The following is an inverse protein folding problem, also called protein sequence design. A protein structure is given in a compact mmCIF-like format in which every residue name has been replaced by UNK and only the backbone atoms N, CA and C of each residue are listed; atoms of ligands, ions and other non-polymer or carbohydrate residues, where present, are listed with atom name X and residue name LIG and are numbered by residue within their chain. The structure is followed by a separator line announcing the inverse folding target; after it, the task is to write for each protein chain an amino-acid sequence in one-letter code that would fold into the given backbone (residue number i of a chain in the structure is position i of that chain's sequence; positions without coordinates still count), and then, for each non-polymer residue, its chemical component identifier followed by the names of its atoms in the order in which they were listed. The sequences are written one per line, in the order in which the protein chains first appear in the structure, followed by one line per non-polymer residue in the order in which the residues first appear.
data_IF_898552202073
#
_entry.id   IF_898552202073
#
_cell.length_a   1.000
_cell.length_b   1.000
_cell.length_c   1.000
_cell.angle_alpha   90.00
_cell.angle_beta   90.00
_cell.angle_gamma   90.00
#
_symmetry.space_group_name_H-M   'P 1'
#
loop_
_entity.id
_entity.type
_entity.pdbx_description
1 polymer ?
#
# COMPACT_ATOMS: atom_id res chain seq x y z
N UNK A 1 12.23 19.39 -8.21
CA UNK A 1 12.40 18.23 -7.59
C UNK A 1 11.80 17.27 -9.01
N UNK A 2 13.40 16.50 -9.53
CA UNK A 2 13.20 15.91 -11.02
C UNK A 2 14.21 15.25 -10.73
N UNK A 3 14.01 13.89 -11.68
CA UNK A 3 14.43 13.06 -11.87
C UNK A 3 14.79 11.43 -10.96
N UNK A 4 13.81 11.46 -9.75
CA UNK A 4 13.43 10.07 -9.55
C UNK A 4 12.22 9.42 -10.10
N UNK A 5 12.18 7.77 -10.62
CA UNK A 5 11.43 7.60 -11.29
C UNK A 5 9.86 7.29 -10.63
N UNK A 6 8.92 7.46 -11.35
CA UNK A 6 7.49 7.35 -10.63
C UNK A 6 7.66 6.10 -9.40
N UNK A 7 6.91 6.37 -8.08
CA UNK A 7 6.36 5.47 -7.12
C UNK A 7 5.81 4.26 -8.24
N UNK A 8 5.49 3.14 -7.66
CA UNK A 8 4.90 2.15 -7.89
C UNK A 8 3.85 2.21 -6.63
N UNK A 9 2.52 2.26 -7.70
CA UNK A 9 1.46 1.58 -6.45
C UNK A 9 1.40 -0.34 -6.60
N UNK A 10 1.06 -0.84 -5.88
CA UNK A 10 0.61 -2.09 -5.62
C UNK A 10 -0.36 -2.24 -4.72
N UNK A 11 -1.52 -2.58 -5.54
CA UNK A 11 -3.06 -3.54 -4.96
C UNK A 11 -2.50 -4.98 -4.70
N UNK A 12 -2.32 -5.11 -3.31
CA UNK A 12 -2.35 -6.57 -2.90
C UNK A 12 -3.52 -7.17 -2.41
N UNK A 13 -3.79 -9.00 -3.18
CA UNK A 13 -5.20 -9.63 -2.87
C UNK A 13 -4.94 -10.81 -2.11
N UNK A 14 -5.59 -11.64 -1.45
CA UNK A 14 -5.23 -12.76 -0.80
C UNK A 14 -4.03 -13.42 -0.42
N UNK A 15 -3.62 -13.23 1.02
CA UNK A 15 -1.98 -13.98 0.73
C UNK A 15 -1.31 -13.41 0.74
N UNK A 16 -1.07 -11.77 0.77
CA UNK A 16 -0.06 -10.12 0.70
C UNK A 16 -0.57 -9.61 1.23
N UNK A 17 -0.46 -9.72 2.51
CA UNK A 17 -0.79 -8.64 3.37
C UNK A 17 0.04 -7.64 3.85
N UNK A 18 1.55 -8.13 3.95
CA UNK A 18 2.72 -7.08 4.31
C UNK A 18 3.76 -7.04 3.05
N UNK A 19 4.71 -6.18 3.08
CA UNK A 19 5.95 -6.62 2.30
C UNK A 19 7.03 -6.79 3.19
N UNK A 20 7.69 -8.08 3.28
CA UNK A 20 8.68 -8.35 4.15
C UNK A 20 10.30 -7.85 3.81
N UNK A 21 10.36 -7.73 2.56
CA UNK A 21 11.38 -7.13 1.82
C UNK A 21 11.60 -5.40 1.49
N UNK A 22 10.64 -4.76 2.13
CA UNK A 22 10.42 -2.87 2.08
C UNK A 22 11.57 -2.31 3.06
N UNK A 23 12.13 -1.81 2.51
CA UNK A 23 13.25 -0.91 3.42
C UNK A 23 12.35 0.11 3.50
N UNK A 24 12.69 0.91 5.64
CA UNK A 24 12.68 2.10 5.56
C UNK A 24 10.55 1.94 5.13
N UNK A 25 9.74 1.31 5.99
CA UNK A 25 8.52 1.19 6.14
C UNK A 25 7.87 2.58 6.79
N UNK A 26 7.57 3.39 6.33
CA UNK A 26 6.47 4.27 6.37
C UNK A 26 4.81 3.93 6.21
N UNK A 27 3.93 4.31 6.92
CA UNK A 27 2.44 4.07 7.50
C UNK A 27 2.05 5.41 6.72
N UNK A 28 1.28 5.65 6.37
CA UNK A 28 -0.01 6.80 5.21
C UNK A 28 -1.04 6.60 5.62
N UNK A 29 -1.61 7.28 6.73
CA UNK A 29 -3.19 7.04 7.19
C UNK A 29 -3.55 8.73 6.04
N UNK A 30 -4.66 8.38 5.24
CA UNK A 30 -4.99 9.32 4.47
C UNK A 30 -6.39 9.21 4.08
N UNK A 31 -7.08 10.27 3.92
CA UNK A 31 -8.55 10.44 3.88
C UNK A 31 -8.58 10.98 2.25
N UNK A 32 -9.49 10.18 2.00
CA UNK A 32 -10.19 10.76 0.31
C UNK A 32 -11.42 11.26 0.10
N UNK A 33 -11.83 11.77 -0.80
CA UNK A 33 -13.26 12.48 -1.03
C UNK A 33 -14.57 11.04 -0.90
N UNK A 34 -13.96 9.61 -1.08
CA UNK A 34 -14.79 8.77 -1.24
C UNK A 34 -14.68 7.49 -0.10
N UNK A 35 -14.21 8.33 1.15
CA UNK A 35 -14.18 7.62 2.25
C UNK A 35 -12.62 7.20 2.24
N UNK A 36 -12.18 6.36 3.62
CA UNK A 36 -10.94 5.67 4.03
C UNK A 36 -10.64 5.01 2.86
N UNK A 37 -9.32 4.42 2.30
CA UNK A 37 -8.86 3.37 1.76
C UNK A 37 -9.17 1.96 2.52
N UNK A 38 -8.95 0.70 1.79
CA UNK A 38 -8.98 -0.56 2.53
C UNK A 38 -8.70 -0.80 3.52
N UNK A 39 -7.24 -0.03 3.65
CA UNK A 39 -6.22 0.24 5.24
C UNK A 39 -5.47 1.13 5.12
N UNK A 40 -4.31 1.23 6.13
CA UNK A 40 -3.35 2.33 5.97
C UNK A 40 -2.52 1.98 4.58
N UNK A 41 -1.62 3.52 3.70
CA UNK A 41 -0.89 2.17 2.51
C UNK A 41 0.74 2.27 3.67
N UNK A 42 1.54 1.20 2.98
CA UNK A 42 2.57 1.27 3.76
C UNK A 42 3.23 1.51 2.48
N UNK A 43 4.33 2.57 2.34
CA UNK A 43 5.37 2.80 1.57
C UNK A 43 6.68 2.83 1.66
N UNK A 44 7.82 2.29 0.77
CA UNK A 44 9.19 2.02 1.62
C UNK A 44 9.76 2.23 0.01
N UNK A 45 11.17 1.32 0.27
CA UNK A 45 11.98 1.13 -0.78
C UNK A 45 11.86 -0.64 -0.92
N UNK A 46 11.29 -1.28 -2.54
CA UNK A 46 11.82 -2.28 -2.74
C UNK A 46 12.67 -2.51 -3.80
N UNK A 47 13.62 -3.32 -3.92
CA UNK A 47 14.49 -3.35 -4.82
C UNK A 47 15.19 -1.56 -5.27
N UNK A 48 15.45 -0.58 -4.39
CA UNK A 48 15.61 0.32 -5.27
C UNK A 48 14.61 1.28 -5.25
N UNK A 49 13.49 0.92 -5.71
CA UNK A 49 12.51 1.99 -6.06
C UNK A 49 11.16 1.89 -4.79
N UNK A 50 10.76 3.12 -5.32
CA UNK A 50 9.89 3.60 -4.28
C UNK A 50 8.93 3.35 -4.55
N UNK A 51 7.71 2.35 -3.75
CA UNK A 51 6.81 1.68 -3.56
C UNK A 51 5.23 1.90 -2.36
N UNK A 52 4.44 1.56 -2.72
CA UNK A 52 3.31 2.11 -1.84
C UNK A 52 2.60 0.86 -1.78
N UNK A 53 2.19 -0.12 -0.90
CA UNK A 53 1.23 -1.16 -0.54
C UNK A 53 -0.04 -1.01 -0.02
N UNK A 54 -0.89 -1.35 -0.78
CA UNK A 54 -2.64 -1.21 0.15
C UNK A 54 -2.85 -2.48 0.12
N UNK A 55 -3.65 -3.21 1.05
CA UNK A 55 -4.14 -4.76 0.86
C UNK A 55 -5.48 -4.41 0.42
N UNK A 56 -6.19 -4.75 -0.43
CA UNK A 56 -7.62 -4.67 -1.40
C UNK A 56 -8.79 -4.77 0.11
N UNK A 57 -8.51 -6.30 0.72
CA UNK A 57 -9.21 -6.59 1.46
C UNK A 57 -9.33 -6.13 2.97
N UNK A 58 -7.91 -4.82 3.23
CA UNK A 58 -7.57 -4.56 4.54
C UNK A 58 -6.96 -6.05 5.57
N UNK A 59 -6.41 -5.51 5.96
CA UNK A 59 -5.35 -6.58 7.08
C UNK A 59 -6.09 -7.50 7.41
N UNK A 60 -5.64 -8.77 7.78
CA UNK A 60 -6.83 -9.47 8.21
C UNK A 60 -8.11 -10.37 7.14
N UNK A 61 -7.95 -9.49 5.85
CA UNK A 61 -8.60 -10.09 4.85
C UNK A 61 -10.37 -9.81 5.07
N UNK A 62 -10.93 -8.92 6.20
CA UNK A 62 -11.87 -8.30 6.50
C UNK A 62 -12.80 -7.53 5.88
N UNK A 63 -13.06 -6.62 4.71
CA UNK A 63 -13.80 -6.50 3.55
C UNK A 63 -13.70 -7.48 2.44
N UNK A 64 -14.89 -7.79 1.95
CA UNK A 64 -15.37 -8.71 0.90
C UNK A 64 -15.36 -7.94 -0.39
N UNK A 65 -15.38 -8.39 -1.79
CA UNK A 65 -15.40 -8.09 -2.79
C UNK A 65 -16.25 -6.98 -3.11
N UNK A 66 -17.57 -7.24 -2.12
CA UNK A 66 -18.57 -6.03 -2.74
C UNK A 66 -19.00 -5.08 -1.89
N UNK A 67 -18.30 -5.44 -0.89
CA UNK A 67 -17.90 -3.95 0.27
C UNK A 67 -17.47 -2.57 -0.31
#
# INVERSE_FOLDING_TARGET
MENEPPAIGIIGGSGLYQMEELREPTEHKIDTPFGAPSDTLVGGKLSGRQVYFLPRHGRGHRILPHE
#
